data_IF_923488879073
#
_entry.id   IF_923488879073
#
_cell.length_a   1.000
_cell.length_b   1.000
_cell.length_c   1.000
_cell.angle_alpha   90.00
_cell.angle_beta   90.00
_cell.angle_gamma   90.00
#
_symmetry.space_group_name_H-M   'P 1'
#
loop_
_entity.id
_entity.type
_entity.pdbx_description
1 polymer ?
#
# COMPACT_ATOMS: atom_id res chain seq x y z
N UNK A 1 11.47 26.46 -0.51
CA UNK A 1 9.93 26.51 -0.75
C UNK A 1 9.55 26.21 0.08
N UNK A 2 8.63 27.43 0.64
CA UNK A 2 7.52 26.93 1.54
C UNK A 2 6.13 26.86 0.48
N UNK A 3 5.49 25.56 0.36
CA UNK A 3 4.44 25.34 -0.21
C UNK A 3 3.54 24.99 0.90
N UNK A 4 2.75 26.24 0.86
CA UNK A 4 1.54 26.30 2.17
C UNK A 4 0.53 24.86 2.05
N UNK A 5 0.69 23.93 1.46
CA UNK A 5 -0.01 22.98 1.21
C UNK A 5 0.57 21.96 1.60
N UNK A 6 1.70 21.69 2.23
CA UNK A 6 2.41 20.76 2.82
C UNK A 6 2.56 20.80 4.42
N UNK A 7 2.05 19.65 5.23
CA UNK A 7 2.23 19.96 6.42
C UNK A 7 3.46 18.72 6.89
N UNK A 8 4.22 18.76 7.39
CA UNK A 8 5.19 18.01 8.43
C UNK A 8 4.80 16.96 9.37
N UNK A 9 4.58 15.99 9.41
CA UNK A 9 4.34 15.16 11.21
C UNK A 9 5.23 14.33 11.04
N UNK A 10 5.89 14.36 12.13
CA UNK A 10 6.98 13.22 12.60
C UNK A 10 5.79 12.17 13.38
N UNK A 11 6.59 10.94 13.07
CA UNK A 11 5.69 9.61 13.36
C UNK A 11 5.85 9.46 14.65
N UNK A 12 7.03 10.21 15.42
CA UNK A 12 7.06 10.14 17.31
C UNK A 12 5.85 11.42 17.63
N UNK A 13 5.50 11.74 17.03
CA UNK A 13 3.84 12.80 17.03
C UNK A 13 2.51 12.14 16.74
N UNK A 14 2.77 10.65 16.88
CA UNK A 14 1.45 10.05 16.72
C UNK A 14 1.57 8.88 17.67
N UNK A 15 0.57 9.10 18.83
CA UNK A 15 0.61 8.39 20.23
C UNK A 15 0.61 6.80 19.56
N UNK A 16 -0.75 6.29 19.62
CA UNK A 16 -0.76 5.42 19.12
C UNK A 16 0.18 4.29 18.12
N UNK A 17 1.22 4.88 17.77
CA UNK A 17 2.15 4.32 16.93
C UNK A 17 2.88 4.21 18.06
N UNK A 18 3.61 5.05 18.63
CA UNK A 18 4.45 4.74 19.98
C UNK A 18 4.15 3.75 21.30
N UNK A 19 2.85 3.36 21.38
CA UNK A 19 2.16 3.08 22.48
C UNK A 19 2.35 1.17 21.71
N UNK A 20 2.25 1.15 20.45
CA UNK A 20 2.64 0.26 20.00
C UNK A 20 3.98 -0.51 19.65
N UNK A 21 5.08 0.17 19.31
CA UNK A 21 6.26 0.64 19.42
C UNK A 21 6.84 0.06 20.84
N UNK A 22 6.39 0.92 22.17
CA UNK A 22 6.67 0.60 23.48
C UNK A 22 6.36 -1.09 23.83
N UNK A 23 5.33 -1.43 23.44
CA UNK A 23 4.93 -2.44 23.34
C UNK A 23 5.80 -3.82 22.70
N UNK A 24 6.18 -3.60 21.24
CA UNK A 24 6.55 -4.74 20.64
C UNK A 24 7.84 -4.68 20.04
N UNK A 25 8.02 -3.28 19.88
CA UNK A 25 9.75 -2.94 19.35
C UNK A 25 10.70 -4.19 20.06
N UNK A 26 10.80 -4.72 20.78
CA UNK A 26 11.72 -5.29 21.50
C UNK A 26 11.79 -6.92 21.34
N UNK A 27 9.97 -6.94 20.79
CA UNK A 27 9.73 -8.41 20.35
C UNK A 27 10.33 -9.46 19.32
N UNK A 28 11.21 -9.97 19.69
CA UNK A 28 11.95 -10.89 17.44
C UNK A 28 10.74 -11.15 17.17
N UNK A 29 9.27 -11.93 17.53
CA UNK A 29 8.32 -12.33 16.20
C UNK A 29 7.68 -10.96 15.96
N UNK A 30 7.28 -9.97 16.94
CA UNK A 30 7.56 -8.98 15.98
C UNK A 30 8.10 -7.88 14.91
N UNK A 31 9.41 -8.20 14.67
CA UNK A 31 10.34 -7.78 14.23
C UNK A 31 10.41 -8.75 12.94
N UNK A 32 10.07 -9.83 12.69
CA UNK A 32 10.07 -10.59 11.76
C UNK A 32 10.55 -11.57 12.09
N UNK A 33 11.18 -12.03 13.28
CA UNK A 33 11.91 -13.30 13.70
C UNK A 33 10.78 -14.12 13.66
N UNK A 34 10.83 -14.94 12.83
CA UNK A 34 9.75 -16.34 13.71
C UNK A 34 10.56 -17.97 13.59
N UNK A 35 11.34 -17.57 13.62
CA UNK A 35 12.27 -19.19 14.11
C UNK A 35 11.96 -19.56 15.00
N UNK A 36 11.29 -19.31 16.29
CA UNK A 36 10.51 -19.80 17.15
C UNK A 36 9.12 -19.54 17.03
N UNK A 37 8.68 -19.49 16.18
CA UNK A 37 6.29 -19.58 15.37
C UNK A 37 7.33 -21.45 15.14
N UNK A 38 5.98 -22.13 15.67
CA UNK A 38 5.85 -23.89 15.68
C UNK A 38 5.27 -23.80 14.45
N UNK A 39 4.74 -22.38 13.67
CA UNK A 39 3.65 -22.94 12.51
C UNK A 39 4.71 -21.84 11.52
N UNK A 40 5.08 -21.02 11.25
CA UNK A 40 5.38 -20.12 10.60
C UNK A 40 7.24 -20.72 10.11
N UNK A 41 7.90 -20.50 11.16
CA UNK A 41 9.15 -21.68 11.26
C UNK A 41 9.59 -22.21 10.45
N UNK A 42 8.36 -23.60 9.93
CA UNK A 42 8.38 -24.48 8.87
C UNK A 42 7.57 -23.97 7.63
N UNK A 43 7.48 -22.82 7.22
CA UNK A 43 6.72 -22.35 6.22
C UNK A 43 8.07 -22.15 5.03
N UNK A 44 7.94 -22.18 3.63
CA UNK A 44 8.94 -22.59 2.69
C UNK A 44 9.55 -20.83 2.88
N UNK A 45 8.81 -20.01 3.06
CA UNK A 45 9.07 -18.67 2.79
C UNK A 45 9.50 -17.99 3.82
N UNK A 46 9.65 -18.94 5.70
CA UNK A 46 10.29 -18.16 6.78
C UNK A 46 11.22 -17.40 6.89
N UNK A 47 12.02 -17.44 5.75
CA UNK A 47 13.11 -16.18 5.56
C UNK A 47 12.85 -15.31 4.73
N UNK A 48 11.60 -14.76 4.74
CA UNK A 48 11.33 -13.65 4.36
C UNK A 48 10.86 -13.05 4.93
N UNK A 49 11.39 -12.64 6.25
CA UNK A 49 11.27 -12.18 7.89
C UNK A 49 10.37 -10.75 7.76
N UNK A 50 10.41 -9.88 6.70
CA UNK A 50 9.16 -8.87 6.40
C UNK A 50 7.80 -8.85 6.11
N UNK A 51 7.30 -10.53 6.00
CA UNK A 51 5.97 -10.72 5.88
C UNK A 51 5.28 -10.67 7.30
N UNK A 52 6.40 -10.69 8.50
CA UNK A 52 6.16 -10.85 10.24
C UNK A 52 6.37 -9.52 10.73
N UNK A 53 7.13 -8.36 9.98
CA UNK A 53 7.73 -7.34 10.32
C UNK A 53 6.97 -6.19 10.76
N UNK A 54 5.95 -6.73 12.30
CA UNK A 54 4.68 -6.23 12.25
C UNK A 54 5.10 -4.27 13.05
N UNK A 55 6.28 -4.47 13.09
CA UNK A 55 6.89 -3.21 13.65
C UNK A 55 6.79 -2.08 12.70
N UNK A 56 8.20 -2.41 11.76
CA UNK A 56 7.89 -2.08 10.32
C UNK A 56 7.00 -1.19 10.11
N UNK A 57 5.60 -2.39 9.64
CA UNK A 57 4.04 -1.79 8.57
C UNK A 57 3.66 -0.85 9.91
N UNK A 58 3.82 -1.01 11.43
CA UNK A 58 2.88 -0.24 11.89
C UNK A 58 3.04 1.23 11.77
N UNK A 59 4.52 2.20 11.46
CA UNK A 59 4.44 3.18 10.93
C UNK A 59 4.01 3.56 9.91
N UNK A 60 3.64 2.62 8.99
CA UNK A 60 2.58 3.17 7.90
C UNK A 60 1.06 3.77 7.99
N UNK A 61 0.98 2.49 8.84
CA UNK A 61 -1.00 2.40 9.01
C UNK A 61 -1.76 2.98 10.05
N UNK A 62 -0.37 3.34 11.07
CA UNK A 62 -0.62 4.22 11.70
C UNK A 62 -0.27 6.01 11.22
N UNK A 63 0.61 6.06 10.77
CA UNK A 63 0.27 7.09 9.83
C UNK A 63 -0.83 7.72 8.86
N UNK A 64 -1.43 6.57 8.30
CA UNK A 64 -2.82 6.84 7.99
C UNK A 64 -3.62 7.39 8.67
N UNK A 65 -3.91 6.43 9.62
CA UNK A 65 -4.58 6.34 10.54
C UNK A 65 -4.86 7.38 11.52
N UNK A 66 -3.88 7.82 11.43
CA UNK A 66 -3.65 9.70 12.58
C UNK A 66 -4.57 10.59 11.01
N UNK A 67 -4.02 10.49 9.98
CA UNK A 67 -3.76 11.31 8.88
C UNK A 67 -5.82 11.48 8.43
N UNK A 68 -5.76 10.86 8.81
CA UNK A 68 -7.41 10.24 8.59
C UNK A 68 -8.17 10.79 9.73
N UNK A 69 -8.08 10.77 10.50
CA UNK A 69 -8.53 11.51 12.02
C UNK A 69 -8.47 12.91 11.78
N UNK A 70 -7.30 13.23 11.44
CA UNK A 70 -6.83 14.91 11.73
C UNK A 70 -7.76 15.67 10.42
N UNK A 71 -7.69 14.77 8.84
CA UNK A 71 -7.55 15.65 8.29
C UNK A 71 -9.25 15.94 7.87
N UNK A 72 -9.90 17.35 7.44
CA UNK A 72 -11.23 17.68 6.50
C UNK A 72 -11.33 17.03 5.17
N UNK A 73 -10.67 16.65 4.67
CA UNK A 73 -10.56 16.57 3.06
C UNK A 73 -11.56 14.88 3.09
N UNK A 74 -12.15 14.98 1.70
CA UNK A 74 -13.50 14.50 1.05
C UNK A 74 -12.46 12.45 1.07
N UNK A 75 -11.12 13.31 0.26
CA UNK A 75 -10.21 11.76 -0.57
C UNK A 75 -9.15 11.59 0.25
N UNK A 76 -8.58 11.06 1.14
CA UNK A 76 -7.22 10.94 1.76
C UNK A 76 -6.65 9.42 0.30
N UNK A 77 -5.49 9.98 -0.04
CA UNK A 77 -4.63 9.49 -1.17
C UNK A 77 -3.50 8.73 0.20
N UNK A 78 -3.37 7.39 -0.04
CA UNK A 78 -1.84 6.97 0.59
C UNK A 78 -0.96 6.53 -0.73
N UNK A 79 0.36 7.22 -0.44
CA UNK A 79 1.66 7.35 -1.53
C UNK A 79 2.55 6.48 -0.99
N UNK A 80 3.43 5.82 -1.31
CA UNK A 80 4.69 5.26 -0.64
C UNK A 80 5.79 6.32 -0.89
N UNK A 81 6.66 6.93 0.00
CA UNK A 81 7.62 7.75 -0.06
C UNK A 81 8.40 7.05 -1.25
N UNK A 82 9.04 6.10 -1.29
CA UNK A 82 9.63 5.48 -2.37
C UNK A 82 8.88 5.65 -4.43
N UNK A 83 7.65 6.57 -4.32
CA UNK A 83 7.15 6.84 -5.24
C UNK A 83 7.75 8.13 -5.90
N UNK A 84 7.98 8.27 -7.39
CA UNK A 84 8.16 9.57 -7.95
C UNK A 84 7.04 10.09 -8.66
N UNK A 85 6.79 11.02 -8.67
CA UNK A 85 5.95 11.97 -9.56
C UNK A 85 6.50 12.47 -10.82
N UNK A 86 6.35 11.12 -12.31
CA UNK A 86 7.53 11.95 -13.16
C UNK A 86 6.66 13.15 -14.17
N UNK A 87 5.37 13.07 -13.92
CA UNK A 87 4.71 14.26 -15.03
C UNK A 87 3.50 14.65 -14.10
N UNK A 88 3.24 16.16 -14.36
CA UNK A 88 2.05 16.75 -13.90
C UNK A 88 0.92 16.00 -13.38
N UNK A 89 0.21 15.91 -12.80
CA UNK A 89 -0.95 15.17 -12.44
C UNK A 89 -2.17 16.37 -12.19
N UNK A 90 -3.36 16.49 -12.96
CA UNK A 90 -4.39 17.73 -12.95
C UNK A 90 -5.41 17.12 -12.13
N UNK A 91 -6.25 18.10 -11.64
CA UNK A 91 -7.49 17.37 -10.87
C UNK A 91 -8.65 16.69 -11.69
N UNK A 92 -8.44 16.42 -12.95
CA UNK A 92 -8.94 16.20 -13.49
C UNK A 92 -8.71 14.58 -14.02
N UNK A 93 -7.62 14.61 -13.94
CA UNK A 93 -6.80 12.77 -13.75
C UNK A 93 -6.88 12.34 -12.25
N UNK A 94 -7.07 12.88 -11.26
CA UNK A 94 -7.71 12.49 -10.16
C UNK A 94 -9.19 12.03 -10.31
N UNK A 95 -10.18 13.18 -10.83
CA UNK A 95 -11.23 13.06 -10.54
C UNK A 95 -11.77 11.74 -11.57
N UNK A 96 -11.12 11.34 -12.45
CA UNK A 96 -11.13 9.85 -13.51
C UNK A 96 -10.66 9.27 -12.51
N UNK A 97 -9.61 9.00 -11.85
CA UNK A 97 -8.67 7.74 -11.18
C UNK A 97 -9.70 7.34 -9.95
N UNK A 98 -10.28 8.39 -9.54
CA UNK A 98 -11.28 8.33 -8.03
C UNK A 98 -12.23 8.88 -7.92
N UNK A 99 -13.25 7.91 -9.10
CA UNK A 99 -14.46 8.22 -9.29
C UNK A 99 -15.50 8.63 -7.88
N UNK A 100 -16.44 9.47 -7.91
CA UNK A 100 -16.79 9.76 -6.77
C UNK A 100 -18.32 8.78 -5.84
N UNK A 101 -18.32 7.89 -6.88
CA UNK A 101 -19.34 6.76 -6.35
C UNK A 101 -18.41 5.64 -5.80
N UNK A 102 -16.69 5.84 -6.15
CA UNK A 102 -16.17 5.08 -5.73
C UNK A 102 -15.31 5.07 -4.25
N UNK A 103 -15.65 4.07 -3.13
CA UNK A 103 -15.69 4.51 -1.64
C UNK A 103 -13.52 3.94 -1.30
N UNK A 104 -13.44 2.73 -2.10
CA UNK A 104 -12.05 2.81 -1.88
C UNK A 104 -11.43 1.94 -3.26
N UNK A 105 -10.44 2.83 -3.87
CA UNK A 105 -9.51 2.33 -5.18
C UNK A 105 -8.43 2.38 -4.65
N UNK A 106 -7.74 0.94 -5.41
CA UNK A 106 -6.42 -0.20 -5.08
C UNK A 106 -6.23 -0.44 -5.87
N UNK A 107 -4.75 -1.36 -6.09
CA UNK A 107 -4.03 -1.94 -6.88
C UNK A 107 -4.19 -3.22 -6.91
N UNK A 108 -5.27 -4.12 -7.22
CA UNK A 108 -5.28 -5.47 -6.67
C UNK A 108 -3.85 -5.98 -7.44
N UNK A 109 -3.98 -7.49 -7.24
CA UNK A 109 -3.16 -8.45 -8.21
C UNK A 109 -3.76 -10.03 -7.78
N UNK A 110 -4.02 -10.78 -8.99
CA UNK A 110 -4.39 -11.89 -9.20
C UNK A 110 -3.41 -12.99 -8.27
N UNK A 111 -4.46 -13.43 -7.24
CA UNK A 111 -3.44 -14.70 -6.53
C UNK A 111 -2.54 -13.78 -5.44
N UNK A 112 -2.35 -12.66 -5.11
CA UNK A 112 -1.36 -11.80 -4.54
C UNK A 112 -2.16 -10.84 -3.59
N UNK A 113 -1.90 -10.18 -2.31
CA UNK A 113 -2.03 -9.33 -1.96
C UNK A 113 -2.29 -7.84 -2.84
N UNK A 114 -3.26 -7.61 -2.60
CA UNK A 114 -2.74 -5.83 -3.34
C UNK A 114 -1.34 -4.85 -3.40
N UNK A 115 -1.09 -4.25 -4.06
CA UNK A 115 0.18 -3.44 -4.02
C UNK A 115 -0.03 -2.21 -2.61
N UNK A 116 -0.21 -2.14 -2.19
CA UNK A 116 -0.53 -0.81 -0.53
C UNK A 116 0.43 0.29 -1.01
N UNK A 117 1.32 0.55 -2.52
CA UNK A 117 2.35 1.76 -2.55
C UNK A 117 1.13 2.82 -2.77
N UNK A 118 0.50 2.57 -3.25
CA UNK A 118 -1.06 3.62 -4.02
C UNK A 118 -2.46 2.90 -3.75
N UNK A 119 -3.31 4.01 -2.80
CA UNK A 119 -4.31 3.77 -2.63
C UNK A 119 -5.20 5.00 -2.26
N UNK A 120 -6.45 4.87 -2.94
CA UNK A 120 -7.55 6.28 -1.93
C UNK A 120 -8.51 5.50 -1.45
N UNK A 121 -9.22 5.98 -0.60
CA UNK A 121 -10.36 6.50 0.26
C UNK A 121 -11.26 7.44 0.55
N UNK A 122 -12.64 7.18 0.55
CA UNK A 122 -13.70 8.62 0.45
C UNK A 122 -13.85 8.50 1.79
N UNK A 123 -13.27 9.33 2.95
CA UNK A 123 -13.03 9.82 4.10
C UNK A 123 -15.05 9.74 4.25
N UNK A 124 -15.77 10.36 3.70
CA UNK A 124 -17.26 10.75 4.14
C UNK A 124 -18.31 9.49 3.94
N UNK A 125 -17.14 8.38 2.77
CA UNK A 125 -18.02 7.06 3.56
C UNK A 125 -18.27 6.22 4.81
N UNK A 126 -19.37 5.99 5.13
CA UNK A 126 -19.83 5.32 6.58
C UNK A 126 -18.65 3.42 6.30
N UNK A 127 -18.49 3.61 4.92
CA UNK A 127 -17.69 2.26 4.88
C UNK A 127 -16.86 1.85 5.38
N UNK A 128 -15.88 3.01 4.69
CA UNK A 128 -14.60 3.41 5.09
C UNK A 128 -14.73 3.57 6.44
N UNK A 129 -15.00 4.64 7.31
CA UNK A 129 -14.87 4.52 8.72
C UNK A 129 -14.92 3.62 9.54
N UNK A 130 -15.79 2.43 9.30
CA UNK A 130 -15.98 0.70 9.68
C UNK A 130 -14.44 0.27 9.06
N UNK A 131 -14.09 0.53 7.90
CA UNK A 131 -13.01 -0.44 7.45
C UNK A 131 -11.52 0.24 7.96
N UNK A 132 -11.13 1.55 7.94
CA UNK A 132 -10.59 2.52 8.85
C UNK A 132 -10.38 1.73 10.18
N UNK A 133 -11.61 1.94 11.07
CA UNK A 133 -11.96 1.35 12.30
C UNK A 133 -11.47 0.07 12.62
N UNK A 134 -11.84 -1.08 11.55
CA UNK A 134 -11.48 -2.67 11.96
C UNK A 134 -9.68 -2.69 11.60
N UNK A 135 -9.59 -1.78 10.64
CA UNK A 135 -7.74 -2.10 10.06
C UNK A 135 -7.48 -1.49 11.19
N UNK A 136 -7.21 0.22 12.06
CA UNK A 136 -6.68 -0.07 13.24
C UNK A 136 -6.93 -1.37 14.27
N UNK A 137 -8.08 -1.63 14.50
CA UNK A 137 -8.32 -2.82 15.54
C UNK A 137 -7.34 -3.84 15.26
N UNK A 138 -6.89 -4.50 14.31
CA UNK A 138 -6.10 -5.30 13.80
C UNK A 138 -4.98 -4.95 15.03
N UNK A 139 -4.67 -3.63 14.58
CA UNK A 139 -2.58 -3.46 15.00
C UNK A 139 -2.86 -2.91 16.72
N UNK A 140 -4.24 -2.19 16.74
CA UNK A 140 -4.15 -1.97 18.86
C UNK A 140 -4.38 -3.13 19.54
N UNK A 141 -5.23 -4.18 18.33
CA UNK A 141 -5.27 -5.60 19.44
C UNK A 141 -4.24 -6.52 18.55
N UNK A 142 -2.74 -6.17 18.96
CA UNK A 142 -2.30 -7.15 18.24
C UNK A 142 -2.01 -8.77 18.33
N UNK A 143 -2.73 -9.47 19.92
CA UNK A 143 -2.16 -10.16 19.81
C UNK A 143 -3.52 -11.40 19.29
N UNK A 144 -4.66 -10.44 18.88
CA UNK A 144 -6.30 -11.00 18.83
C UNK A 144 -6.48 -10.71 17.36
N UNK A 145 -5.12 -9.79 16.82
CA UNK A 145 -5.79 -8.96 15.13
C UNK A 145 -4.05 -9.61 14.93
N UNK A 146 -3.16 -8.86 14.24
CA UNK A 146 -2.42 -9.33 13.33
C UNK A 146 -1.74 -10.27 13.67
N UNK A 147 -0.85 -10.86 15.34
CA UNK A 147 -0.25 -11.65 15.12
C UNK A 147 -1.45 -12.92 15.00
N UNK A 148 -2.99 -12.91 14.57
CA UNK A 148 -3.22 -14.25 14.60
C UNK A 148 -3.54 -14.46 13.25
N UNK A 149 -3.04 -13.64 12.23
CA UNK A 149 -2.79 -13.68 10.70
C UNK A 149 -1.81 -14.19 10.25
N UNK A 150 -2.42 -14.97 9.00
CA UNK A 150 -0.87 -15.56 8.21
C UNK A 150 0.53 -14.85 8.04
N UNK A 151 0.02 -13.62 7.88
CA UNK A 151 1.24 -12.52 7.54
C UNK A 151 1.00 -10.92 8.16
N UNK A 152 1.87 -10.34 8.78
CA UNK A 152 1.37 -9.12 9.07
C UNK A 152 2.09 -7.96 8.75
N UNK A 153 2.46 -8.11 7.34
CA UNK A 153 2.60 -6.55 6.37
C UNK A 153 1.71 -6.28 6.04
N UNK A 154 1.47 -5.29 5.56
CA UNK A 154 0.16 -3.90 5.28
C UNK A 154 -0.88 -4.51 4.34
N UNK A 155 0.26 -4.99 3.06
CA UNK A 155 -0.69 -5.61 2.25
C UNK A 155 -1.36 -6.61 2.25
N UNK A 156 -1.12 -7.93 3.48
CA UNK A 156 -1.81 -8.73 3.72
C UNK A 156 -3.39 -8.20 4.65
N UNK A 157 -2.89 -7.31 5.91
CA UNK A 157 -3.83 -6.36 6.66
C UNK A 157 -5.08 -5.90 6.06
N UNK A 158 -4.36 -5.27 4.97
CA UNK A 158 -5.13 -4.53 4.16
C UNK A 158 -6.43 -5.29 3.61
N UNK A 159 -6.12 -6.40 2.60
CA UNK A 159 -6.75 -7.67 2.02
C UNK A 159 -7.79 -8.20 3.00
N UNK A 160 -6.98 -9.06 4.29
CA UNK A 160 -7.92 -9.28 5.40
C UNK A 160 -9.07 -8.16 5.49
N UNK A 161 -8.84 -7.03 6.20
CA UNK A 161 -9.84 -6.05 6.10
C UNK A 161 -11.00 -5.94 5.10
N UNK A 162 -10.92 -5.88 4.33
CA UNK A 162 -11.38 -5.05 3.00
C UNK A 162 -12.51 -6.20 2.17
N UNK A 163 -11.86 -7.27 2.15
CA UNK A 163 -12.66 -8.55 1.95
C UNK A 163 -13.75 -8.47 2.75
N UNK A 164 -13.87 -8.23 4.30
CA UNK A 164 -14.52 -7.99 5.14
C UNK A 164 -16.10 -7.02 5.25
N UNK A 165 -15.99 -6.25 3.66
CA UNK A 165 -16.55 -5.52 3.39
C UNK A 165 -17.09 -5.31 2.33
N UNK A 166 -17.72 -6.18 1.43
CA UNK A 166 -18.42 -6.42 0.50
C UNK A 166 -19.54 -5.90 -0.40
N UNK A 167 -20.21 -4.76 0.32
CA UNK A 167 -20.97 -3.65 0.50
C UNK A 167 -20.04 -2.76 -0.12
N UNK A 168 -18.92 -2.36 0.19
CA UNK A 168 -17.93 -1.22 -0.39
C UNK A 168 -17.29 -1.26 -1.35
N UNK A 169 -17.85 0.10 -2.14
CA UNK A 169 -17.88 0.42 -3.71
C UNK A 169 -16.22 0.33 -3.91
N UNK A 170 -15.85 -1.19 -4.11
CA UNK A 170 -13.95 -0.84 -4.62
C UNK A 170 -13.71 -1.00 -6.01
N UNK A 171 -12.81 -0.03 -6.64
CA UNK A 171 -12.69 0.04 -7.74
C UNK A 171 -10.71 -0.11 -7.85
N UNK A 172 -10.99 -1.77 -8.37
CA UNK A 172 -9.22 -2.43 -8.27
C UNK A 172 -8.83 -1.38 -10.15
N UNK A 173 -7.99 -0.16 -9.88
CA UNK A 173 -6.68 0.00 -10.70
C UNK A 173 -6.02 -0.95 -11.48
N UNK A 174 -5.74 -1.95 -11.20
CA UNK A 174 -4.53 -2.95 -11.71
C UNK A 174 -5.98 -4.05 -12.53
N UNK A 175 -7.88 -3.97 -12.27
CA UNK A 175 -8.64 -4.77 -13.17
C UNK A 175 -7.65 -5.32 -14.31
N UNK A 176 -7.57 -6.46 -14.65
CA UNK A 176 -6.88 -6.90 -16.01
C UNK A 176 -5.73 -6.73 -16.63
N UNK A 177 -4.78 -6.79 -15.72
CA UNK A 177 -3.23 -6.36 -16.10
C UNK A 177 -2.87 -7.46 -16.30
N UNK A 178 -3.02 -8.19 -15.32
CA UNK A 178 -2.38 -10.23 -14.65
C UNK A 178 -2.83 -10.79 -16.62
N UNK A 179 -3.70 -10.06 -16.92
CA UNK A 179 -3.92 -11.10 -18.06
C UNK A 179 -3.77 -10.70 -19.55
N UNK A 180 -3.11 -9.47 -19.68
CA UNK A 180 -2.85 -8.99 -20.71
C UNK A 180 -1.39 -9.47 -20.97
N UNK A 181 -1.54 -9.98 -22.35
CA UNK A 181 0.09 -10.17 -23.02
C UNK A 181 1.20 -9.30 -22.92
N UNK A 182 2.30 -9.41 -22.26
CA UNK A 182 2.93 -8.66 -22.76
C UNK A 182 3.86 -8.44 -24.26
N UNK A 183 3.92 -6.92 -24.29
CA UNK A 183 4.49 -6.10 -25.40
C UNK A 183 5.93 -6.80 -25.87
N UNK A 184 6.36 -7.35 -26.98
CA UNK A 184 7.43 -7.83 -27.32
C UNK A 184 8.81 -7.01 -26.40
N UNK A 185 9.57 -7.94 -25.80
CA UNK A 185 10.60 -7.50 -25.23
C UNK A 185 10.42 -6.29 -23.68
N UNK A 186 8.75 -6.93 -23.38
CA UNK A 186 8.46 -6.57 -22.21
C UNK A 186 8.47 -7.62 -21.41
N UNK A 187 7.82 -7.50 -20.21
CA UNK A 187 7.87 -8.38 -18.61
C UNK A 187 6.89 -9.83 -19.42
N UNK A 188 7.53 -10.71 -19.24
CA UNK A 188 6.75 -11.81 -19.04
C UNK A 188 6.18 -12.42 -17.50
N UNK A 189 7.00 -11.49 -16.69
CA UNK A 189 5.97 -11.87 -14.87
C UNK A 189 4.58 -10.89 -15.31
N UNK A 190 4.63 -10.92 -13.59
CA UNK A 190 2.94 -10.29 -13.42
C UNK A 190 3.59 -8.70 -13.76
N UNK A 191 4.40 -8.17 -13.66
CA UNK A 191 4.91 -6.53 -13.43
C UNK A 191 4.83 -6.14 -12.49
N UNK A 192 4.93 -4.70 -12.40
CA UNK A 192 4.09 -4.37 -11.18
C UNK A 192 2.79 -3.23 -11.57
N UNK A 193 1.89 -3.41 -10.43
CA UNK A 193 0.73 -3.20 -10.98
C UNK A 193 0.73 -1.29 -11.01
N UNK A 194 1.49 -0.71 -10.27
CA UNK A 194 1.35 0.71 -10.46
C UNK A 194 1.61 1.65 -11.58
N UNK A 195 3.00 0.39 -12.14
CA UNK A 195 3.58 1.71 -13.21
C UNK A 195 2.82 0.80 -14.42
N UNK A 196 2.11 -0.23 -14.31
CA UNK A 196 1.53 -1.33 -15.51
C UNK A 196 -0.06 -0.43 -15.48
N UNK A 197 -0.30 0.08 -14.52
CA UNK A 197 -1.84 1.15 -14.58
C UNK A 197 -2.22 2.07 -15.12
N UNK A 198 -2.98 2.59 -15.32
CA UNK A 198 -3.20 4.16 -15.85
C UNK A 198 -2.27 5.23 -14.76
N UNK A 199 -2.30 5.16 -13.75
CA UNK A 199 -0.84 5.54 -13.08
C UNK A 199 0.43 5.76 -13.08
N UNK A 200 0.65 4.92 -13.61
CA UNK A 200 1.77 4.99 -14.86
C UNK A 200 2.41 6.10 -15.59
N UNK A 201 1.22 6.37 -15.87
CA UNK A 201 1.50 7.77 -17.16
C UNK A 201 2.16 9.34 -15.91
N UNK A 202 2.28 9.12 -14.97
CA UNK A 202 2.69 10.10 -14.03
C UNK A 202 3.07 9.17 -13.02
N UNK A 203 3.61 8.00 -12.49
CA UNK A 203 3.91 7.72 -11.01
C UNK A 203 4.97 6.12 -11.65
N UNK A 204 5.96 6.46 -11.06
CA UNK A 204 7.02 5.30 -10.97
C UNK A 204 7.55 4.81 -9.06
N UNK A 205 7.14 4.16 -9.04
CA UNK A 205 7.73 2.73 -7.76
C UNK A 205 8.23 2.39 -7.56
N UNK A 206 9.37 3.31 -6.53
CA UNK A 206 11.23 2.47 -6.76
C UNK A 206 11.23 1.78 -5.97
N UNK A 207 10.38 0.70 -5.77
CA UNK A 207 10.13 -0.87 -4.69
C UNK A 207 11.82 -1.47 -5.28
N UNK A 208 12.38 -1.91 -3.62
CA UNK A 208 13.47 -2.87 -4.10
C UNK A 208 14.63 -2.55 -4.49
N UNK A 209 15.52 -2.77 -5.50
CA UNK A 209 16.38 -2.77 -6.01
C UNK A 209 16.39 -1.49 -7.43
N UNK A 210 14.79 -1.40 -7.59
CA UNK A 210 15.03 0.04 -8.46
C UNK A 210 15.46 1.71 -7.50
N UNK A 211 15.24 1.53 -6.12
CA UNK A 211 15.84 2.49 -5.36
C UNK A 211 17.38 3.00 -5.83
N UNK A 212 18.16 2.26 -6.23
CA UNK A 212 19.64 2.46 -6.69
C UNK A 212 19.58 2.98 -8.20
N UNK A 213 18.62 2.34 -8.24
CA UNK A 213 18.66 2.69 -9.99
C UNK A 213 17.89 3.92 -10.04
N UNK A 214 16.91 4.29 -9.45
CA UNK A 214 16.07 5.42 -9.36
C UNK A 214 15.06 5.76 -10.41
N UNK A 215 14.69 4.94 -11.38
CA UNK A 215 13.59 4.41 -11.78
C UNK A 215 13.22 2.62 -11.99
N UNK A 216 12.02 1.93 -12.27
CA UNK A 216 11.51 0.90 -12.77
C UNK A 216 12.64 0.71 -14.38
N UNK A 217 12.74 -0.63 -14.53
CA UNK A 217 12.78 -1.56 -15.71
C UNK A 217 12.04 -1.16 -16.82
N UNK A 218 12.63 -1.03 -18.04
CA UNK A 218 11.78 -1.86 -19.06
C UNK A 218 11.15 -2.84 -18.75
N UNK A 219 11.70 -4.12 -18.54
CA UNK A 219 11.50 -5.66 -18.17
C UNK A 219 10.44 -4.99 -16.93
N UNK A 220 10.32 -4.40 -16.14
CA UNK A 220 9.02 -4.13 -15.05
C UNK A 220 7.73 -3.35 -15.96
N UNK A 221 7.53 -3.38 -17.30
CA UNK A 221 6.44 -2.79 -17.74
C UNK A 221 6.19 -4.24 -18.70
N UNK A 222 4.87 -4.44 -18.48
CA UNK A 222 3.57 -4.99 -19.44
C UNK A 222 3.42 -4.72 -20.47
N UNK A 223 2.49 -2.94 -19.82
CA UNK A 223 2.05 -2.07 -21.14
C UNK A 223 3.21 -1.40 -21.49
N UNK A 224 2.68 -1.26 -23.32
CA UNK A 224 3.72 -0.14 -23.65
C UNK A 224 3.69 1.41 -23.46
N UNK A 225 4.70 2.18 -23.31
CA UNK A 225 4.60 3.38 -22.46
C UNK A 225 4.98 4.41 -23.30
N UNK A 226 3.90 5.27 -23.66
CA UNK A 226 5.20 6.66 -24.41
C UNK A 226 5.33 7.84 -24.15
N UNK A 227 4.79 7.87 -22.61
CA UNK A 227 5.26 9.34 -21.69
C UNK A 227 6.75 9.07 -21.50
N UNK A 228 7.41 10.23 -21.70
CA UNK A 228 8.86 10.84 -21.88
C UNK A 228 9.71 9.99 -21.37
N UNK A 229 9.41 9.63 -19.94
CA UNK A 229 10.16 9.54 -19.00
C UNK A 229 10.58 7.71 -18.98
N UNK A 230 9.46 7.48 -19.74
CA UNK A 230 9.61 5.50 -19.84
C UNK A 230 10.46 5.42 -21.23
N UNK A 231 10.87 6.68 -22.16
CA UNK A 231 11.70 6.21 -23.36
C UNK A 231 12.89 6.86 -22.72
N UNK A 232 13.28 6.94 -21.78
CA UNK A 232 15.15 7.39 -21.27
C UNK A 232 15.75 6.15 -21.20
#
# INVERSE_FOLDING_TARGET
>A
RNHNHVTLKRLEEVPELNAFKEKWRDIPKANGDVSNDPVRSKRKDSGKGFKWHAVRFAHKVYAIFDCAKETDADILIWMDADTICHSPITMNDLYRMIPSDSELCYLGRKGKYSECGLYAMNLRSPNIQFFLTEFQKFYDQAEQGIFRLAEWHDSFVFDAVRTKFPQMRQLDWAAGLQDLRPAPGMSSGEGHPLINSEWGAWLDHLKGGRKTLGRSKPGDLKVQRTEAYWQR
#
